data_IF_128300448491
#
_entry.id   IF_128300448491
#
_cell.length_a   1.000
_cell.length_b   1.000
_cell.length_c   1.000
_cell.angle_alpha   90.00
_cell.angle_beta   90.00
_cell.angle_gamma   90.00
#
_symmetry.space_group_name_H-M   'P 1'
#
loop_
_entity.id
_entity.type
_entity.pdbx_description
1 polymer ?
#
# COMPACT_ATOMS: atom_id res chain seq x y z
N UNK A 1 7.86 6.21 3.11
CA UNK A 1 7.43 7.90 2.92
C UNK A 1 7.55 7.64 1.43
N UNK A 2 6.39 8.04 1.10
CA UNK A 2 6.18 7.95 -0.53
C UNK A 2 6.58 9.25 -0.72
N UNK A 3 7.10 9.22 -2.24
CA UNK A 3 7.85 10.22 -2.58
C UNK A 3 6.77 11.63 -2.71
N UNK A 4 5.71 10.90 -3.20
CA UNK A 4 4.59 11.75 -3.03
C UNK A 4 3.52 12.96 -2.21
N UNK A 5 4.17 12.59 -1.00
CA UNK A 5 4.10 13.24 0.30
C UNK A 5 4.33 14.31 0.43
N UNK A 6 5.82 14.75 -0.43
CA UNK A 6 6.38 15.70 -0.46
C UNK A 6 5.65 16.98 -1.14
N UNK A 7 4.83 16.61 -2.16
CA UNK A 7 4.03 16.64 -3.40
C UNK A 7 2.68 17.70 -2.28
N UNK A 8 1.96 17.02 -1.56
CA UNK A 8 1.34 17.42 -0.62
C UNK A 8 1.68 18.46 0.47
N UNK A 9 2.95 18.31 1.26
CA UNK A 9 3.54 19.40 2.10
C UNK A 9 3.53 20.64 1.05
N UNK A 10 4.30 20.39 -0.17
CA UNK A 10 4.28 21.83 -1.08
C UNK A 10 2.80 22.12 -1.51
N UNK A 11 2.04 21.60 -1.64
CA UNK A 11 0.35 21.66 -1.84
C UNK A 11 0.09 22.61 -1.08
N UNK A 12 -0.07 22.12 0.68
CA UNK A 12 0.08 22.89 2.10
C UNK A 12 0.51 24.22 2.19
N UNK A 13 1.92 24.11 1.47
CA UNK A 13 2.49 25.45 2.04
C UNK A 13 2.34 26.53 0.57
N UNK A 14 1.83 26.26 -0.49
CA UNK A 14 1.74 26.83 -1.50
C UNK A 14 0.05 27.97 -1.07
N UNK A 15 -0.75 26.91 -0.50
CA UNK A 15 -2.26 26.92 -0.07
C UNK A 15 -2.07 28.15 1.07
N UNK A 16 -1.55 27.71 1.92
CA UNK A 16 -1.32 28.29 3.05
C UNK A 16 -0.78 30.05 2.77
N UNK A 17 0.60 30.14 1.58
CA UNK A 17 0.82 31.41 1.66
C UNK A 17 0.15 32.25 0.78
N UNK A 18 -0.78 31.72 -0.51
CA UNK A 18 -1.75 32.20 -1.07
C UNK A 18 -2.67 32.59 -0.23
N UNK A 19 -3.08 32.19 1.02
CA UNK A 19 -4.00 32.65 1.71
C UNK A 19 -3.55 33.75 3.04
N UNK A 20 -2.89 33.54 3.04
CA UNK A 20 -1.80 34.71 3.81
C UNK A 20 -1.43 35.82 3.34
N UNK A 21 -1.09 35.74 1.68
CA UNK A 21 -1.13 37.15 0.79
C UNK A 21 -2.29 37.39 0.50
N UNK A 22 -3.51 36.96 -0.07
CA UNK A 22 -4.70 37.33 -0.09
C UNK A 22 -5.23 38.12 1.50
N UNK A 23 -5.40 37.50 2.44
CA UNK A 23 -5.46 38.29 4.09
C UNK A 23 -4.86 39.64 4.35
N UNK A 24 -3.43 39.63 3.34
CA UNK A 24 -2.26 40.76 3.45
C UNK A 24 -3.00 41.96 3.12
N UNK A 25 -3.73 41.28 1.64
CA UNK A 25 -4.40 42.53 0.58
C UNK A 25 -5.55 43.71 1.43
N UNK A 26 -6.05 42.68 2.08
CA UNK A 26 -7.34 42.96 2.69
C UNK A 26 -7.61 43.65 4.00
N UNK A 27 -6.30 43.29 4.98
CA UNK A 27 -6.02 43.79 5.92
C UNK A 27 -5.36 45.16 6.23
N UNK A 28 -5.68 46.42 7.01
CA UNK A 28 -4.71 47.11 7.41
C UNK A 28 -3.28 47.13 7.33
N UNK A 29 -2.77 48.33 6.89
CA UNK A 29 -1.06 48.58 7.01
C UNK A 29 -0.63 48.03 8.15
N UNK A 30 -1.25 48.22 9.25
CA UNK A 30 -0.92 47.54 10.64
C UNK A 30 -0.11 46.33 11.12
N UNK A 31 -1.34 45.36 10.44
CA UNK A 31 -1.22 44.00 10.74
C UNK A 31 -0.80 43.49 9.56
N UNK A 32 -0.26 44.02 8.90
CA UNK A 32 0.18 43.33 7.17
C UNK A 32 1.82 42.98 7.35
N UNK A 33 2.39 43.50 8.28
CA UNK A 33 4.08 43.06 8.97
C UNK A 33 3.46 41.49 9.37
N UNK A 34 2.91 41.01 9.99
CA UNK A 34 2.46 39.63 10.52
C UNK A 34 2.74 38.97 9.81
N UNK A 35 1.81 39.19 8.49
CA UNK A 35 1.55 38.77 7.19
C UNK A 35 2.91 37.93 6.64
N UNK A 36 3.62 39.26 6.51
CA UNK A 36 5.45 39.06 5.84
C UNK A 36 5.78 38.45 6.36
N UNK A 37 5.93 38.39 7.87
CA UNK A 37 6.69 37.07 9.01
C UNK A 37 6.38 35.85 8.46
N UNK A 38 4.93 35.36 8.75
CA UNK A 38 4.30 34.52 8.07
C UNK A 38 4.70 33.76 6.60
N UNK A 39 4.82 34.65 5.82
CA UNK A 39 4.94 34.23 4.38
C UNK A 39 7.04 34.02 4.38
N UNK A 40 7.40 34.47 4.68
CA UNK A 40 8.66 34.37 4.93
C UNK A 40 8.98 33.25 5.38
N UNK A 41 8.19 32.71 6.81
CA UNK A 41 8.42 31.48 6.88
C UNK A 41 7.95 30.53 6.00
N UNK A 42 6.87 30.23 5.68
CA UNK A 42 6.30 29.57 4.35
C UNK A 42 7.58 29.74 3.38
N UNK A 43 8.01 30.57 2.94
CA UNK A 43 8.85 30.58 1.76
C UNK A 43 9.86 29.80 1.78
N UNK A 44 10.38 30.20 3.14
CA UNK A 44 11.32 29.44 4.47
C UNK A 44 11.45 27.42 3.94
N UNK A 45 10.17 27.20 4.81
CA UNK A 45 9.52 26.29 4.47
C UNK A 45 9.93 25.12 2.99
N UNK A 46 9.09 26.03 1.98
CA UNK A 46 8.74 25.68 0.60
C UNK A 46 10.04 25.81 0.37
N UNK A 47 11.70 26.42 0.25
CA UNK A 47 12.22 26.35 -0.09
C UNK A 47 13.85 24.97 0.51
N UNK A 48 13.62 24.68 1.74
CA UNK A 48 13.85 23.75 2.67
C UNK A 48 13.26 22.62 1.69
N UNK A 49 11.76 22.60 1.90
CA UNK A 49 11.15 20.76 1.08
C UNK A 49 11.87 20.84 0.08
N UNK A 50 11.74 21.62 -1.17
CA UNK A 50 12.16 21.90 -2.28
C UNK A 50 14.03 21.19 -2.87
N UNK A 51 14.49 22.02 -1.64
CA UNK A 51 16.10 21.28 -1.35
C UNK A 51 15.72 19.44 -1.29
N UNK A 52 15.16 19.59 -0.01
CA UNK A 52 15.00 17.78 0.02
C UNK A 52 14.64 17.15 -0.92
N UNK A 53 13.59 17.51 -1.39
CA UNK A 53 12.76 17.08 -2.50
C UNK A 53 13.77 16.70 -3.25
N UNK A 54 14.84 17.63 -4.29
CA UNK A 54 15.87 17.11 -5.13
C UNK A 54 16.67 16.70 -4.58
N UNK A 55 17.24 16.63 -3.40
CA UNK A 55 18.17 15.61 -3.22
C UNK A 55 17.58 14.45 -2.71
N UNK A 56 16.43 14.32 -2.15
CA UNK A 56 16.03 12.61 -2.52
C UNK A 56 15.83 12.34 -3.75
N UNK A 57 15.42 13.15 -5.30
CA UNK A 57 15.01 12.94 -6.13
C UNK A 57 16.74 12.11 -7.02
N UNK A 58 17.47 13.15 -6.63
CA UNK A 58 19.49 12.96 -6.61
C UNK A 58 19.41 11.95 -6.43
N UNK A 59 19.31 11.37 -4.98
CA UNK A 59 20.13 10.10 -4.49
C UNK A 59 19.01 8.85 -5.22
N UNK A 60 17.82 8.62 -5.56
CA UNK A 60 16.99 8.24 -6.43
C UNK A 60 17.67 7.98 -7.59
N UNK A 61 18.07 8.78 -8.03
CA UNK A 61 19.00 8.61 -9.75
C UNK A 61 20.01 8.04 -9.60
N UNK A 62 20.89 8.31 -8.67
CA UNK A 62 22.37 7.90 -8.77
C UNK A 62 21.85 6.43 -8.06
N UNK A 63 21.08 5.68 -7.10
CA UNK A 63 20.87 4.66 -6.55
C UNK A 63 20.48 4.29 -7.38
N UNK A 64 19.63 4.21 -8.34
CA UNK A 64 18.35 3.25 -9.14
C UNK A 64 18.22 3.83 -10.43
N UNK A 65 18.57 4.68 -11.01
CA UNK A 65 18.53 4.67 -12.40
C UNK A 65 17.14 5.87 -12.41
N UNK A 66 15.95 5.54 -11.46
CA UNK A 66 15.34 6.93 -12.16
C UNK A 66 14.57 7.66 -10.45
N UNK A 67 14.36 8.97 -11.33
CA UNK A 67 13.65 9.72 -10.39
C UNK A 67 12.40 9.23 -9.55
N UNK A 68 11.69 8.61 -9.69
CA UNK A 68 10.37 8.14 -9.14
C UNK A 68 10.38 6.52 -8.82
N UNK A 69 10.16 6.36 -7.87
CA UNK A 69 9.87 4.54 -7.35
C UNK A 69 8.80 4.08 -8.76
N UNK A 70 9.79 2.67 -8.96
CA UNK A 70 9.12 2.00 -9.89
C UNK A 70 7.30 1.76 -9.54
N UNK A 71 6.43 1.72 -8.03
CA UNK A 71 5.41 1.27 -8.21
C UNK A 71 4.94 2.84 -8.46
N UNK A 72 4.97 3.58 -8.45
CA UNK A 72 4.79 5.15 -9.07
C UNK A 72 4.57 4.97 -10.66
N UNK A 73 5.61 4.84 -11.03
CA UNK A 73 5.79 4.89 -13.42
C UNK A 73 4.60 3.66 -13.30
N UNK A 74 4.86 2.51 -12.46
CA UNK A 74 4.00 1.49 -13.14
C UNK A 74 2.20 1.38 -12.68
N UNK A 75 2.12 2.37 -11.64
CA UNK A 75 0.48 2.63 -11.64
C UNK A 75 0.16 4.11 -12.11
N UNK A 76 0.91 4.89 -12.11
CA UNK A 76 0.55 6.34 -13.07
C UNK A 76 0.61 5.99 -14.48
N UNK A 77 -0.27 6.40 -14.86
CA UNK A 77 -1.13 6.32 -16.32
C UNK A 77 -1.30 7.54 -16.42
N UNK A 78 -1.00 8.67 -15.46
CA UNK A 78 -1.67 9.95 -15.54
C UNK A 78 -3.03 10.58 -14.80
N UNK A 79 -3.64 11.99 -14.66
CA UNK A 79 -4.61 11.96 -14.13
C UNK A 79 -6.12 11.33 -14.67
N UNK A 80 -6.53 10.58 -14.83
CA UNK A 80 -7.65 10.09 -15.80
C UNK A 80 -8.80 10.21 -15.19
N UNK A 81 -9.79 10.38 -16.04
CA UNK A 81 -11.41 10.49 -15.41
C UNK A 81 -11.65 8.93 -14.55
N UNK A 82 -11.16 7.85 -14.96
CA UNK A 82 -11.12 6.25 -14.55
C UNK A 82 -10.68 6.68 -13.66
N UNK A 83 -9.27 7.16 -13.03
CA UNK A 83 -8.81 7.51 -11.71
C UNK A 83 -9.58 8.11 -10.92
N UNK A 84 -10.24 9.05 -11.14
CA UNK A 84 -10.67 10.15 -10.25
C UNK A 84 -12.09 9.72 -9.87
N UNK A 85 -12.37 8.54 -11.02
CA UNK A 85 -13.53 7.71 -10.30
C UNK A 85 -13.30 6.59 -9.70
N UNK A 86 -12.47 5.84 -9.29
CA UNK A 86 -12.00 5.08 -8.47
C UNK A 86 -11.43 5.89 -7.29
N UNK A 87 -10.49 6.34 -7.27
CA UNK A 87 -10.22 7.42 -6.51
C UNK A 87 -11.19 7.96 -5.05
N UNK A 88 -12.68 8.40 -5.88
CA UNK A 88 -13.84 8.67 -5.18
C UNK A 88 -14.28 7.51 -4.36
N UNK A 89 -14.55 6.45 -5.24
CA UNK A 89 -14.82 5.42 -4.61
C UNK A 89 -14.01 4.77 -3.84
N UNK A 90 -12.53 4.88 -3.74
CA UNK A 90 -12.10 5.00 -2.70
C UNK A 90 -12.25 5.57 -1.47
N UNK A 91 -11.96 6.42 -1.66
CA UNK A 91 -12.09 7.82 -0.52
C UNK A 91 -13.36 7.64 0.14
N UNK A 92 -14.95 7.25 -0.68
CA UNK A 92 -15.77 7.13 -0.10
C UNK A 92 -16.25 5.81 0.50
N UNK A 93 -15.59 5.25 0.26
CA UNK A 93 -15.45 3.41 0.78
C UNK A 93 -14.82 4.02 2.36
N UNK A 94 -13.60 4.79 1.99
CA UNK A 94 -12.86 4.68 3.40
C UNK A 94 -12.97 5.73 4.11
N UNK A 95 -13.84 6.55 3.80
CA UNK A 95 -14.46 7.62 4.78
C UNK A 95 -16.34 7.33 5.21
N UNK A 96 -16.66 5.94 4.68
CA UNK A 96 -18.27 5.58 5.25
C UNK A 96 -18.28 4.66 5.84
N UNK A 97 -16.87 4.27 6.29
CA UNK A 97 -16.41 3.12 7.26
C UNK A 97 -17.08 3.44 8.58
N UNK A 98 -18.43 2.77 9.35
CA UNK A 98 -19.09 3.72 10.16
C UNK A 98 -18.66 3.86 11.22
N UNK A 99 -17.43 3.81 11.71
CA UNK A 99 -16.40 4.23 12.58
C UNK A 99 -16.23 5.56 12.47
N UNK A 100 -15.42 5.67 11.06
CA UNK A 100 -14.76 7.02 10.55
C UNK A 100 -15.59 8.03 10.32
N UNK A 101 -17.42 7.99 10.36
CA UNK A 101 -17.97 8.71 9.97
C UNK A 101 -18.11 10.03 10.86
N UNK A 102 -17.89 9.96 11.87
CA UNK A 102 -18.15 11.32 13.22
C UNK A 102 -16.64 11.73 13.10
N UNK A 103 -15.91 11.39 12.82
CA UNK A 103 -14.49 11.88 12.58
C UNK A 103 -14.64 12.74 11.22
N UNK A 104 -15.24 12.00 10.43
CA UNK A 104 -15.43 12.99 9.04
C UNK A 104 -16.67 14.29 9.08
N UNK A 105 -17.34 13.77 9.71
CA UNK A 105 -18.30 14.99 10.13
C UNK A 105 -17.48 16.41 11.05
N UNK A 106 -17.33 15.93 12.12
CA UNK A 106 -16.22 16.72 13.21
C UNK A 106 -14.91 17.59 11.92
N UNK A 107 -14.38 16.87 11.17
CA UNK A 107 -13.14 17.53 10.44
C UNK A 107 -14.22 18.52 9.20
N UNK A 108 -14.94 18.01 8.58
CA UNK A 108 -15.90 18.56 7.91
C UNK A 108 -16.48 20.50 8.24
N UNK A 109 -16.68 20.05 9.97
CA UNK A 109 -17.09 21.09 10.44
C UNK A 109 -16.09 22.14 10.72
N UNK A 110 -15.16 21.69 11.23
CA UNK A 110 -13.67 22.47 11.22
C UNK A 110 -13.43 23.06 10.18
N UNK A 111 -13.38 22.45 9.07
CA UNK A 111 -12.67 22.80 7.63
C UNK A 111 -13.70 24.33 7.32
N UNK A 112 -15.07 23.88 7.61
CA UNK A 112 -16.18 24.74 7.23
C UNK A 112 -15.61 26.14 8.29
N UNK A 113 -15.91 26.15 9.15
CA UNK A 113 -15.33 27.22 10.33
C UNK A 113 -14.42 27.59 9.99
N UNK A 114 -12.71 27.19 9.56
CA UNK A 114 -11.77 27.49 9.11
C UNK A 114 -11.97 28.39 7.83
N UNK A 115 -13.20 27.86 6.82
CA UNK A 115 -13.45 29.18 5.89
C UNK A 115 -14.09 29.94 6.12
N UNK A 116 -14.68 30.46 7.55
CA UNK A 116 -15.63 31.69 7.97
C UNK A 116 -14.71 32.51 9.00
N UNK A 117 -14.01 31.81 9.34
CA UNK A 117 -12.92 32.59 10.43
C UNK A 117 -11.69 33.77 8.98
N UNK A 118 -11.84 33.06 7.66
CA UNK A 118 -10.51 33.15 6.86
C UNK A 118 -11.51 34.52 6.00
N UNK A 119 -12.96 34.14 5.72
CA UNK A 119 -13.97 35.92 5.60
C UNK A 119 -13.80 37.14 6.44
N UNK A 120 -13.58 36.26 7.57
CA UNK A 120 -14.06 37.72 8.46
C UNK A 120 -12.41 38.63 8.56
N UNK A 121 -12.34 39.92 8.79
CA UNK A 121 -11.71 41.02 8.70
C UNK A 121 -10.66 40.82 10.13
N UNK A 122 -10.61 39.36 10.48
CA UNK A 122 -9.15 39.76 11.58
C UNK A 122 -7.86 39.40 11.01
N UNK A 123 -6.92 39.84 11.96
CA UNK A 123 -5.74 40.18 11.53
C UNK A 123 -5.21 38.69 11.78
N UNK A 124 -5.55 37.94 12.51
CA UNK A 124 -5.22 36.42 13.00
C UNK A 124 -5.97 35.28 11.68
N UNK A 125 -4.61 34.50 11.53
CA UNK A 125 -4.99 33.31 10.66
C UNK A 125 -6.00 32.26 11.93
N UNK A 126 -6.47 31.58 11.31
CA UNK A 126 -7.11 30.17 12.72
C UNK A 126 -6.04 29.25 11.78
N UNK A 127 -5.68 29.08 13.80
CA UNK A 127 -4.50 27.92 13.66
C UNK A 127 -4.46 26.09 13.23
N UNK A 128 -5.95 26.28 13.10
CA UNK A 128 -6.34 24.71 12.22
C UNK A 128 -6.18 25.11 10.37
N UNK A 129 -5.95 26.19 10.32
CA UNK A 129 -5.72 26.19 8.75
C UNK A 129 -4.74 25.20 8.05
N UNK A 130 -3.70 25.05 8.51
CA UNK A 130 -2.86 24.46 7.88
C UNK A 130 -2.92 22.49 8.07
N UNK A 131 -3.32 22.38 9.28
CA UNK A 131 -4.00 21.38 9.30
C UNK A 131 -4.93 20.31 8.85
N UNK A 132 -6.24 21.23 8.31
CA UNK A 132 -7.02 21.62 7.33
C UNK A 132 -6.69 21.30 5.75
N UNK A 133 -5.72 21.97 5.30
CA UNK A 133 -5.34 22.60 3.80
C UNK A 133 -4.56 20.82 3.94
N UNK A 134 -4.48 20.05 5.08
CA UNK A 134 -3.24 19.73 4.85
C UNK A 134 -4.35 17.69 4.71
N UNK A 135 -5.55 17.93 5.46
CA UNK A 135 -6.20 16.60 5.21
C UNK A 135 -6.91 16.64 3.97
N UNK A 136 -7.29 18.06 3.36
CA UNK A 136 -7.44 18.64 2.10
C UNK A 136 -6.68 18.28 0.39
N UNK A 137 -5.50 18.61 1.10
CA UNK A 137 -4.73 18.31 0.31
C UNK A 137 -4.22 16.89 -0.08
N UNK A 138 -4.12 15.96 1.10
CA UNK A 138 -3.94 14.74 1.05
C UNK A 138 -5.55 14.13 0.19
N UNK A 139 -6.19 14.13 1.09
CA UNK A 139 -7.45 13.68 -0.06
C UNK A 139 -7.57 13.79 -1.10
N UNK A 140 -7.55 15.23 -1.81
CA UNK A 140 -7.54 15.60 -3.40
C UNK A 140 -6.40 14.63 -4.04
N UNK A 141 -5.35 14.40 -3.22
CA UNK A 141 -4.03 13.42 -4.10
C UNK A 141 -4.58 11.91 -3.79
N UNK A 142 -5.04 11.71 -3.00
CA UNK A 142 -5.73 10.34 -3.10
C UNK A 142 -6.80 9.82 -3.87
N UNK A 143 -7.75 10.70 -4.03
CA UNK A 143 -8.43 11.23 -5.45
C UNK A 143 -7.92 11.35 -6.57
N UNK A 144 -6.71 11.56 -7.05
CA UNK A 144 -6.08 12.35 -8.19
C UNK A 144 -5.70 10.99 -8.36
N UNK A 145 -4.94 10.15 -8.14
CA UNK A 145 -4.30 9.00 -7.81
C UNK A 145 -4.99 7.76 -7.90
N UNK A 146 -5.97 7.84 -8.00
CA UNK A 146 -6.97 6.77 -7.63
C UNK A 146 -7.23 5.93 -6.92
N UNK A 147 -6.73 6.03 -5.45
CA UNK A 147 -7.11 5.21 -4.33
C UNK A 147 -5.77 4.23 -4.57
N UNK A 148 -5.82 3.30 -3.61
CA UNK A 148 -5.67 2.23 -3.42
C UNK A 148 -6.33 0.73 -3.40
N UNK A 149 -5.53 -0.11 -3.71
CA UNK A 149 -6.05 -1.41 -3.91
C UNK A 149 -6.12 -2.29 -2.10
N UNK A 150 -5.65 -1.61 -1.50
CA UNK A 150 -5.01 -2.21 0.17
C UNK A 150 -6.50 -1.88 0.59
N UNK A 151 -6.36 -2.87 1.71
CA UNK A 151 -7.61 -2.85 2.54
C UNK A 151 -7.82 -2.03 3.89
N UNK A 152 -8.76 -1.45 4.67
CA UNK A 152 -8.76 -0.55 5.53
C UNK A 152 -8.48 0.84 5.32
N UNK A 153 -9.03 1.41 4.12
CA UNK A 153 -7.96 2.34 3.73
C UNK A 153 -6.94 3.06 4.00
N UNK A 154 -5.79 2.21 3.93
CA UNK A 154 -4.42 2.54 4.26
C UNK A 154 -4.28 3.52 4.10
N UNK A 155 -4.50 4.38 3.03
CA UNK A 155 -4.36 5.61 2.35
C UNK A 155 -4.82 6.72 3.70
N UNK A 156 -5.12 6.85 3.99
CA UNK A 156 -5.86 7.39 4.74
C UNK A 156 -4.91 6.97 6.33
N UNK A 157 -4.37 6.44 6.56
CA UNK A 157 -3.70 5.93 8.04
C UNK A 157 -3.04 7.40 8.25
N UNK A 158 -2.13 7.66 7.52
CA UNK A 158 -1.45 8.74 8.09
C UNK A 158 -2.29 9.95 8.35
N UNK A 159 -3.28 10.62 7.56
CA UNK A 159 -4.01 12.02 8.02
C UNK A 159 -4.86 11.42 9.70
N UNK A 160 -4.96 10.47 9.85
CA UNK A 160 -5.70 10.30 11.14
C UNK A 160 -5.35 10.49 12.39
N UNK A 161 -4.31 11.28 12.93
CA UNK A 161 -4.16 11.70 14.10
C UNK A 161 -4.17 13.38 13.60
N UNK A 162 -4.03 13.67 12.47
CA UNK A 162 -4.63 15.19 12.22
C UNK A 162 -5.98 15.17 12.44
N UNK A 163 -6.31 14.54 11.54
CA UNK A 163 -7.92 13.95 11.34
C UNK A 163 -8.72 14.17 13.35
N UNK A 164 -8.24 13.50 14.20
CA UNK A 164 -8.17 13.26 15.53
C UNK A 164 -8.16 14.59 15.75
N UNK A 165 -7.55 15.33 15.88
CA UNK A 165 -7.01 16.68 16.52
C UNK A 165 -7.99 17.72 16.00
N UNK A 166 -8.23 18.01 14.45
CA UNK A 166 -9.76 18.68 14.05
C UNK A 166 -10.38 18.56 14.55
N UNK A 167 -10.96 17.38 14.57
CA UNK A 167 -12.21 16.47 15.16
C UNK A 167 -12.22 17.16 16.87
N UNK A 168 -11.39 16.88 17.51
CA UNK A 168 -11.10 17.06 19.01
C UNK A 168 -11.15 19.02 18.99
N UNK A 169 -10.70 19.42 18.30
CA UNK A 169 -10.83 21.18 18.53
C UNK A 169 -12.37 21.69 17.78
N UNK A 170 -13.02 21.11 16.60
CA UNK A 170 -13.88 20.91 16.74
C UNK A 170 -15.22 20.87 17.37
N UNK A 171 -15.38 19.71 18.19
CA UNK A 171 -15.85 19.37 19.37
C UNK A 171 -15.69 20.41 20.61
N UNK A 172 -14.69 20.68 20.59
CA UNK A 172 -14.37 21.65 21.85
C UNK A 172 -14.97 23.36 21.53
N UNK A 173 -14.92 23.51 20.32
CA UNK A 173 -15.56 24.67 19.93
C UNK A 173 -16.76 24.52 20.01
N UNK A 174 -17.70 23.47 19.69
CA UNK A 174 -19.32 23.26 19.60
C UNK A 174 -19.39 23.12 21.05
N UNK A 175 -18.73 22.55 21.96
CA UNK A 175 -19.47 22.95 23.17
C UNK A 175 -19.27 23.89 24.22
N UNK A 176 -18.09 24.69 23.57
CA UNK A 176 -17.89 25.88 24.72
C UNK A 176 -18.63 26.92 23.60
N UNK A 177 -19.20 26.74 22.41
CA UNK A 177 -20.70 27.61 22.05
C UNK A 177 -21.78 27.31 22.81
N UNK A 178 -22.41 26.20 22.92
CA UNK A 178 -23.69 25.65 22.92
C UNK A 178 -23.66 25.01 24.95
N UNK A 179 -23.11 25.02 25.08
CA UNK A 179 -23.18 24.35 26.46
C UNK A 179 -22.65 25.35 27.68
N UNK A 180 -23.05 25.20 29.08
CA UNK A 180 -22.84 26.59 30.00
C UNK A 180 -21.41 25.76 30.59
N UNK A 181 -21.05 27.33 31.00
CA UNK A 181 -19.54 26.78 31.66
C UNK A 181 -19.03 26.08 32.19
N UNK A 182 -19.91 25.50 33.33
CA UNK A 182 -20.02 24.50 34.53
C UNK A 182 -20.35 23.10 34.26
N UNK A 183 -21.21 22.88 32.91
CA UNK A 183 -21.04 21.52 32.39
C UNK A 183 -20.06 20.92 31.01
N UNK A 184 -19.39 22.10 30.71
CA UNK A 184 -18.45 22.01 29.49
C UNK A 184 -17.48 21.01 29.55
N UNK A 185 -16.70 20.78 30.14
CA UNK A 185 -16.05 19.53 30.53
C UNK A 185 -16.60 18.29 31.46
N UNK A 186 -17.73 18.26 31.54
CA UNK A 186 -18.30 16.91 31.80
C UNK A 186 -19.15 16.44 30.15
N UNK A 187 -19.46 17.05 29.53
CA UNK A 187 -20.21 17.19 28.23
C UNK A 187 -19.18 16.54 27.24
N UNK A 188 -17.97 17.11 27.37
CA UNK A 188 -16.79 16.99 26.76
C UNK A 188 -16.09 15.65 26.81
N UNK A 189 -15.95 15.35 28.12
CA UNK A 189 -15.36 13.93 28.23
C UNK A 189 -16.47 12.89 28.19
N UNK A 190 -17.78 13.51 28.21
CA UNK A 190 -19.00 12.45 27.92
C UNK A 190 -18.85 12.42 26.27
N UNK A 191 -18.99 13.04 25.31
CA UNK A 191 -18.62 13.19 23.98
C UNK A 191 -17.85 12.12 23.70
N UNK A 192 -16.39 12.92 23.98
CA UNK A 192 -15.10 11.38 23.73
C UNK A 192 -15.44 10.37 23.95
N UNK A 193 -15.89 9.97 25.32
CA UNK A 193 -15.86 8.71 25.21
C UNK A 193 -16.87 7.95 24.70
N UNK A 194 -18.12 8.59 24.55
CA UNK A 194 -19.05 8.13 23.31
C UNK A 194 -18.76 7.62 21.94
N UNK A 195 -17.99 8.83 21.45
CA UNK A 195 -17.41 8.69 20.18
C UNK A 195 -15.79 7.61 20.02
N UNK A 196 -15.51 7.54 20.92
CA UNK A 196 -14.67 6.05 21.30
C UNK A 196 -15.60 4.90 21.27
N UNK A 197 -16.51 4.72 22.56
CA UNK A 197 -17.62 3.78 21.94
C UNK A 197 -18.07 3.13 20.41
N UNK A 198 -18.44 4.80 20.46
CA UNK A 198 -19.06 4.18 18.57
C UNK A 198 -17.99 3.35 17.86
N UNK A 199 -16.50 4.12 17.87
CA UNK A 199 -15.50 3.24 17.14
C UNK A 199 -15.29 2.08 17.27
N UNK A 200 -16.13 1.09 18.21
CA UNK A 200 -16.00 -0.26 18.67
C UNK A 200 -16.12 -1.16 17.69
N UNK A 201 -17.38 -1.36 17.41
CA UNK A 201 -18.06 -2.01 16.53
C UNK A 201 -17.59 -2.03 15.00
N UNK A 202 -17.07 -0.90 14.47
CA UNK A 202 -16.11 -1.00 13.54
C UNK A 202 -14.98 -1.08 13.25
N UNK A 203 -14.13 -0.96 14.37
CA UNK A 203 -13.12 -1.45 15.00
C UNK A 203 -13.14 -3.46 14.70
N UNK A 204 -14.31 -3.72 15.21
CA UNK A 204 -14.27 -5.00 14.96
C UNK A 204 -14.89 -5.42 14.29
N UNK A 205 -15.44 -5.06 13.28
CA UNK A 205 -15.85 -4.86 11.68
C UNK A 205 -14.81 -5.35 10.66
N UNK A 206 -13.86 -4.33 10.89
CA UNK A 206 -12.59 -4.18 10.46
C UNK A 206 -11.79 -5.56 10.76
N UNK A 207 -11.29 -5.67 11.90
CA UNK A 207 -10.84 -6.88 12.65
C UNK A 207 -10.98 -8.24 11.54
N UNK A 208 -12.45 -8.16 11.54
CA UNK A 208 -13.38 -9.47 10.57
C UNK A 208 -13.28 -9.74 9.02
N UNK A 209 -13.47 -8.56 8.75
CA UNK A 209 -13.58 -8.55 7.47
C UNK A 209 -12.31 -7.58 6.36
N UNK A 210 -11.35 -6.63 7.01
CA UNK A 210 -10.49 -6.47 6.16
C UNK A 210 -8.95 -6.76 6.93
N UNK A 211 -8.44 -6.94 8.40
CA UNK A 211 -7.69 -7.26 8.54
C UNK A 211 -6.52 -8.10 8.18
N UNK A 212 -5.51 -8.32 7.64
CA UNK A 212 -4.80 -9.51 7.16
C UNK A 212 -3.82 -10.05 8.54
N UNK A 213 -4.09 -9.57 9.26
CA UNK A 213 -3.29 -9.88 10.72
C UNK A 213 -4.65 -10.99 11.98
N UNK A 214 -4.21 -11.26 12.34
CA UNK A 214 -4.92 -12.50 13.61
C UNK A 214 -4.73 -11.77 14.88
N UNK A 215 -6.01 -11.68 15.68
CA UNK A 215 -5.89 -10.92 17.22
C UNK A 215 -4.95 -11.49 17.98
N UNK A 216 -4.55 -11.28 19.03
CA UNK A 216 -3.65 -12.13 20.03
C UNK A 216 -4.39 -13.02 20.65
N UNK A 217 -5.33 -12.82 20.87
CA UNK A 217 -6.15 -14.00 21.53
C UNK A 217 -6.64 -15.06 20.49
N UNK A 218 -6.52 -15.14 19.54
CA UNK A 218 -6.65 -16.71 18.70
C UNK A 218 -5.80 -16.99 18.46
N UNK A 219 -4.27 -15.98 18.62
CA UNK A 219 -2.84 -16.71 19.10
C UNK A 219 -2.66 -17.41 19.79
N UNK A 220 -2.85 -17.09 21.44
CA UNK A 220 -3.11 -17.57 22.36
C UNK A 220 -4.05 -18.93 22.56
N UNK A 221 -4.61 -19.11 21.74
CA UNK A 221 -5.76 -20.16 22.00
C UNK A 221 -4.56 -21.60 21.71
N UNK A 222 -3.47 -21.56 20.95
CA UNK A 222 -2.92 -22.66 20.31
C UNK A 222 -3.75 -23.57 19.51
N UNK A 223 -4.76 -24.00 19.26
CA UNK A 223 -5.26 -24.55 17.96
C UNK A 223 -5.25 -23.52 16.90
N UNK A 224 -4.46 -22.30 16.62
CA UNK A 224 -4.63 -21.78 15.43
C UNK A 224 -2.90 -22.27 14.73
N UNK A 225 -2.33 -23.31 15.08
CA UNK A 225 -1.74 -23.94 13.50
C UNK A 225 -2.66 -23.65 12.70
N UNK A 226 -2.88 -22.51 12.14
CA UNK A 226 -3.40 -22.52 10.69
C UNK A 226 -2.79 -23.50 9.20
N UNK A 227 -1.73 -23.46 9.78
CA UNK A 227 -1.04 -24.76 9.01
C UNK A 227 -0.96 -25.57 9.12
N UNK A 228 -1.10 -27.24 8.94
CA UNK A 228 -0.63 -28.26 9.42
C UNK A 228 0.72 -28.27 9.85
N UNK A 229 0.63 -29.40 10.98
CA UNK A 229 2.17 -29.58 11.70
C UNK A 229 2.97 -30.03 10.63
N UNK A 230 3.16 -30.35 9.67
CA UNK A 230 3.78 -30.74 8.07
C UNK A 230 4.42 -29.36 7.49
N UNK A 231 3.59 -28.44 7.30
CA UNK A 231 3.88 -27.25 6.83
C UNK A 231 5.30 -26.52 7.12
N UNK A 232 6.33 -26.51 6.34
CA UNK A 232 7.10 -25.65 6.81
C UNK A 232 7.07 -24.10 6.97
N UNK A 233 7.57 -23.28 8.17
CA UNK A 233 7.58 -22.33 8.42
C UNK A 233 8.98 -21.68 8.25
N UNK A 234 9.25 -20.94 7.86
CA UNK A 234 11.26 -19.87 8.03
C UNK A 234 11.47 -19.65 9.32
N UNK A 235 12.54 -19.89 10.08
CA UNK A 235 12.61 -20.30 11.50
C UNK A 235 12.33 -18.68 12.32
N UNK A 236 13.21 -17.84 10.99
CA UNK A 236 13.44 -16.40 11.17
C UNK A 236 11.96 -15.56 10.71
N UNK A 237 10.65 -16.20 10.69
CA UNK A 237 9.95 -15.57 10.71
C UNK A 237 9.33 -14.71 12.07
N UNK A 238 9.64 -13.75 12.59
CA UNK A 238 9.11 -12.80 13.77
C UNK A 238 7.78 -12.46 14.33
N UNK A 239 7.52 -13.03 15.10
CA UNK A 239 5.87 -12.53 15.34
C UNK A 239 5.23 -11.81 14.32
N UNK A 240 5.01 -10.99 14.17
CA UNK A 240 4.09 -10.00 13.08
C UNK A 240 3.71 -10.95 12.13
N UNK A 241 4.92 -11.81 11.64
CA UNK A 241 5.03 -12.09 9.98
C UNK A 241 4.01 -13.23 10.69
N UNK A 242 3.99 -14.46 11.90
CA UNK A 242 3.56 -15.62 11.90
C UNK A 242 2.08 -14.76 12.36
N UNK A 243 1.91 -13.78 13.26
CA UNK A 243 0.36 -12.87 13.45
C UNK A 243 -0.19 -12.72 12.18
N UNK A 244 0.26 -12.55 10.59
CA UNK A 244 -0.42 -12.36 9.46
C UNK A 244 -0.87 -13.13 8.42
N UNK A 245 -2.14 -13.34 8.33
CA UNK A 245 -2.61 -14.42 7.25
C UNK A 245 -1.59 -14.71 6.11
N UNK A 246 -1.65 -13.91 5.51
CA UNK A 246 -1.16 -13.77 4.13
C UNK A 246 0.51 -14.16 4.24
N UNK A 247 1.38 -13.43 5.11
CA UNK A 247 2.05 -14.37 5.58
C UNK A 247 2.72 -16.00 5.64
N UNK A 248 1.76 -16.10 6.42
CA UNK A 248 1.47 -17.62 6.76
C UNK A 248 1.21 -17.99 5.55
N UNK A 249 0.19 -17.67 5.03
CA UNK A 249 -0.15 -18.71 3.48
C UNK A 249 1.22 -18.65 2.77
N UNK A 250 1.99 -17.68 2.57
CA UNK A 250 3.35 -17.36 1.91
C UNK A 250 4.80 -18.02 2.57
N UNK A 251 4.62 -18.67 3.88
CA UNK A 251 5.44 -19.97 4.66
C UNK A 251 6.01 -20.78 3.95
N UNK A 252 5.32 -21.81 3.53
CA UNK A 252 5.65 -22.44 2.49
C UNK A 252 5.96 -22.26 1.62
N UNK A 253 5.43 -22.19 0.80
CA UNK A 253 6.06 -21.78 -0.81
C UNK A 253 7.18 -20.68 -0.49
N UNK A 254 7.67 -20.21 0.48
CA UNK A 254 8.98 -19.69 0.60
C UNK A 254 9.75 -20.53 0.86
N UNK A 255 9.84 -22.01 1.57
CA UNK A 255 10.44 -22.67 1.67
C UNK A 255 10.68 -24.09 0.67
N UNK A 256 9.80 -24.27 0.09
CA UNK A 256 10.03 -24.66 -1.30
C UNK A 256 10.46 -23.73 -2.43
N UNK A 257 10.61 -22.47 -2.57
CA UNK A 257 11.34 -21.76 -4.00
C UNK A 257 12.54 -22.37 -3.25
N UNK A 258 13.04 -22.18 -1.79
CA UNK A 258 14.44 -22.46 -1.45
C UNK A 258 14.84 -23.45 -1.70
N UNK A 259 14.32 -24.56 -1.67
CA UNK A 259 15.17 -26.09 -1.70
C UNK A 259 15.18 -25.69 -3.38
N UNK A 260 13.70 -25.46 -3.95
CA UNK A 260 13.61 -25.95 -5.82
C UNK A 260 15.00 -24.70 -5.93
N UNK A 261 15.21 -23.43 -5.66
CA UNK A 261 16.23 -22.55 -6.12
C UNK A 261 17.74 -23.09 -5.61
N UNK A 262 18.01 -23.84 -4.77
CA UNK A 262 19.66 -24.53 -4.38
C UNK A 262 19.96 -25.17 -5.68
N UNK A 263 18.67 -26.40 -5.71
CA UNK A 263 18.55 -27.37 -6.74
C UNK A 263 19.04 -26.62 -8.20
N UNK A 264 18.49 -25.50 -8.32
CA UNK A 264 18.72 -24.87 -10.19
C UNK A 264 19.84 -23.99 -9.87
N UNK A 265 20.55 -23.59 -8.66
CA UNK A 265 21.76 -23.32 -8.60
C UNK A 265 22.71 -23.65 -8.49
N UNK A 266 23.21 -24.84 -7.68
CA UNK A 266 23.68 -26.17 -8.61
C UNK A 266 23.91 -26.91 -9.56
N UNK A 267 22.79 -26.75 -10.27
CA UNK A 267 22.93 -27.29 -11.42
C UNK A 267 23.59 -26.50 -12.88
N UNK A 268 22.95 -24.69 -12.43
CA UNK A 268 23.15 -23.83 -13.13
C UNK A 268 24.82 -23.19 -12.90
N UNK A 269 25.46 -23.43 -12.16
CA UNK A 269 27.36 -23.47 -12.26
C UNK A 269 27.75 -21.59 -12.27
N UNK A 270 26.75 -20.52 -11.46
CA UNK A 270 26.93 -19.53 -11.38
C UNK A 270 25.99 -18.22 -12.40
N UNK A 271 25.32 -19.10 -12.92
CA UNK A 271 24.26 -18.40 -13.90
C UNK A 271 22.88 -18.18 -12.72
N UNK A 272 22.23 -16.85 -12.91
CA UNK A 272 21.06 -16.46 -12.33
C UNK A 272 20.52 -17.19 -12.34
N UNK A 273 19.46 -17.61 -11.27
CA UNK A 273 17.77 -18.11 -11.61
C UNK A 273 16.75 -16.97 -11.72
N UNK A 274 15.79 -17.14 -12.70
CA UNK A 274 15.09 -16.49 -13.27
C UNK A 274 13.67 -16.47 -13.08
N UNK A 275 13.36 -15.76 -12.17
CA UNK A 275 11.64 -15.90 -11.01
C UNK A 275 10.91 -15.09 -11.97
N UNK A 276 9.59 -15.80 -11.96
CA UNK A 276 8.41 -14.83 -12.47
C UNK A 276 7.40 -15.11 -11.41
N UNK A 277 6.91 -13.72 -10.98
CA UNK A 277 5.42 -13.50 -10.05
C UNK A 277 4.30 -12.48 -10.36
N UNK A 278 3.28 -12.63 -9.82
CA UNK A 278 2.31 -10.86 -9.45
C UNK A 278 2.68 -10.81 -8.07
N UNK A 279 3.25 -11.58 -7.37
CA UNK A 279 3.55 -11.15 -5.97
C UNK A 279 4.73 -11.04 -5.81
N UNK A 280 5.13 -10.17 -5.15
CA UNK A 280 6.43 -9.25 -4.23
C UNK A 280 6.12 -8.96 -3.33
N UNK A 281 5.03 -9.83 -2.81
CA UNK A 281 5.58 -9.72 -1.30
C UNK A 281 6.78 -10.11 0.02
N UNK A 282 6.51 -10.94 1.06
CA UNK A 282 7.35 -11.65 2.02
C UNK A 282 8.32 -12.66 1.21
N UNK A 283 7.52 -13.49 0.44
CA UNK A 283 8.37 -14.06 -0.44
C UNK A 283 9.37 -13.88 -1.25
N UNK A 284 9.66 -12.53 -2.01
CA UNK A 284 10.29 -11.88 -2.72
C UNK A 284 11.48 -11.13 -1.90
N UNK A 285 11.01 -10.75 -0.53
CA UNK A 285 12.09 -10.13 0.81
C UNK A 285 13.07 -11.36 0.67
N UNK A 286 12.21 -12.58 1.54
CA UNK A 286 13.25 -13.47 1.70
C UNK A 286 13.79 -14.03 0.73
N UNK A 287 13.70 -14.37 -0.32
CA UNK A 287 14.68 -14.77 -0.93
C UNK A 287 15.74 -14.03 -1.46
N UNK A 288 15.27 -12.83 -1.95
CA UNK A 288 16.41 -11.62 -2.00
C UNK A 288 17.13 -11.72 -1.14
N UNK A 289 17.18 -11.72 -0.36
CA UNK A 289 18.25 -11.50 1.27
C UNK A 289 18.92 -13.01 1.25
N UNK A 290 18.18 -13.96 0.91
CA UNK A 290 19.07 -15.64 1.13
C UNK A 290 20.17 -15.46 -0.43
N UNK A 291 19.42 -15.25 -1.50
CA UNK A 291 20.28 -15.29 -2.46
C UNK A 291 20.90 -14.12 -3.09
N UNK A 292 21.27 -12.75 -2.83
CA UNK A 292 21.02 -11.36 -3.72
C UNK A 292 22.24 -11.62 -4.21
N UNK A 293 22.27 -10.95 -5.56
CA UNK A 293 22.75 -11.28 -6.54
C UNK A 293 22.43 -12.51 -7.48
N UNK A 294 22.00 -13.87 -6.87
CA UNK A 294 21.94 -15.06 -7.77
C UNK A 294 20.39 -14.80 -8.45
N UNK A 295 19.63 -13.87 -7.77
CA UNK A 295 18.12 -13.97 -8.26
C UNK A 295 17.61 -12.72 -9.19
N UNK A 296 16.71 -13.31 -9.96
CA UNK A 296 16.31 -12.47 -11.32
C UNK A 296 14.65 -11.97 -11.37
N UNK A 297 14.16 -11.51 -10.50
CA UNK A 297 12.97 -11.52 -10.21
C UNK A 297 12.30 -10.45 -11.54
N UNK A 298 11.38 -11.31 -12.10
CA UNK A 298 10.45 -10.40 -13.06
C UNK A 298 8.83 -9.95 -12.25
N UNK A 299 8.70 -8.92 -12.15
CA UNK A 299 7.39 -8.53 -11.49
C UNK A 299 6.76 -7.97 -12.34
N UNK A 300 5.32 -9.18 -12.60
CA UNK A 300 4.17 -9.15 -13.74
C UNK A 300 3.51 -7.65 -13.59
N UNK A 301 3.13 -6.94 -12.36
CA UNK A 301 2.96 -5.67 -12.21
C UNK A 301 3.69 -4.27 -12.55
N UNK A 302 5.38 -4.85 -12.77
CA UNK A 302 6.15 -4.14 -13.35
C UNK A 302 6.17 -2.75 -11.61
N UNK A 303 6.03 -3.39 -10.58
CA UNK A 303 6.26 -2.74 -9.28
C UNK A 303 7.38 -2.48 -8.74
N UNK A 304 8.28 -3.68 -8.85
CA UNK A 304 9.69 -3.66 -8.53
C UNK A 304 10.73 -4.34 -9.60
N UNK A 305 10.25 -4.28 -10.70
CA UNK A 305 11.35 -4.23 -12.23
C UNK A 305 10.89 -3.29 -13.13
N UNK A 306 11.96 -2.69 -13.64
CA UNK A 306 11.42 -1.79 -14.90
C UNK A 306 11.41 -2.56 -16.23
N UNK A 307 11.78 -3.95 -16.06
CA UNK A 307 11.90 -4.01 -17.88
C UNK A 307 10.76 -4.45 -17.97
N UNK A 308 9.47 -4.90 -17.83
CA UNK A 308 8.02 -4.43 -18.39
C UNK A 308 7.40 -2.92 -18.38
N UNK A 309 7.89 -2.44 -17.48
CA UNK A 309 7.29 -1.32 -17.86
C UNK A 309 7.81 -0.09 -18.87
N UNK A 310 9.42 -0.34 -19.71
CA UNK A 310 10.02 -0.20 -20.81
C UNK A 310 10.20 -0.83 -21.77
N UNK A 311 9.39 -2.16 -22.07
CA UNK A 311 9.12 -2.95 -22.89
C UNK A 311 8.30 -2.70 -23.74
N UNK A 312 8.58 -2.41 -25.21
CA UNK A 312 7.45 -1.95 -26.38
C UNK A 312 6.56 -2.36 -26.37
N UNK A 313 6.46 -3.99 -26.04
CA UNK A 313 5.08 -5.10 -25.99
C UNK A 313 4.18 -4.43 -25.05
N UNK A 314 4.54 -4.27 -23.90
CA UNK A 314 3.78 -3.73 -22.45
C UNK A 314 3.38 -1.96 -22.19
N UNK A 315 3.99 -1.26 -23.25
CA UNK A 315 3.74 -0.03 -23.32
C UNK A 315 2.47 0.77 -23.63
N UNK A 316 1.25 -0.14 -23.93
CA UNK A 316 -0.08 0.20 -24.20
C UNK A 316 -0.70 -0.74 -23.50
N UNK A 317 -0.16 -1.45 -22.65
CA UNK A 317 -1.50 -1.87 -21.61
C UNK A 317 -1.82 -1.09 -20.51
N UNK A 318 -2.99 -1.47 -19.87
CA UNK A 318 -3.54 -0.86 -19.51
C UNK A 318 -2.66 -0.47 -17.91
N UNK A 319 -2.63 0.62 -16.89
CA UNK A 319 -1.93 0.46 -15.90
C UNK A 319 -3.38 0.65 -14.70
N UNK A 320 -3.43 0.29 -13.38
CA UNK A 320 -4.42 0.55 -12.51
C UNK A 320 -3.77 0.73 -10.90
N UNK A 321 -4.56 0.25 -10.15
CA UNK A 321 -3.93 0.35 -8.67
C UNK A 321 -2.94 -0.57 -8.31
N UNK A 322 -3.17 -2.10 -9.01
CA UNK A 322 -2.19 -2.89 -8.83
C UNK A 322 -0.44 -2.64 -9.67
N UNK A 323 -0.63 -1.93 -10.68
CA UNK A 323 0.26 -1.70 -11.27
C UNK A 323 -0.19 -1.83 -13.30
N UNK A 324 0.99 -2.60 -13.97
CA UNK A 324 0.53 -2.73 -15.25
C UNK A 324 -0.46 -4.03 -15.23
N UNK A 325 -1.62 -4.08 -15.96
CA UNK A 325 -2.36 -5.18 -16.07
C UNK A 325 -1.72 -5.91 -17.74
N UNK A 326 -0.88 -6.60 -16.76
CA UNK A 326 -0.28 -7.91 -17.82
C UNK A 326 -0.95 -9.40 -16.64
N UNK A 327 -0.76 -10.12 -17.44
CA UNK A 327 -0.98 -11.71 -16.85
C UNK A 327 0.13 -12.29 -17.11
N UNK A 328 0.27 -13.57 -16.41
CA UNK A 328 1.06 -14.67 -16.89
C UNK A 328 1.21 -15.11 -17.70
N UNK A 329 -0.09 -15.41 -17.73
CA UNK A 329 -0.72 -16.41 -19.53
C UNK A 329 -0.18 -15.65 -20.82
N UNK A 330 -0.46 -14.08 -20.74
CA UNK A 330 -0.37 -13.25 -21.42
C UNK A 330 1.79 -13.19 -22.25
N UNK A 331 1.96 -13.28 -20.51
CA UNK A 331 3.68 -13.65 -21.03
C UNK A 331 4.44 -14.92 -21.93
N UNK A 332 3.07 -16.03 -21.08
CA UNK A 332 3.96 -17.36 -21.63
C UNK A 332 3.44 -17.50 -22.95
N UNK A 333 2.48 -16.67 -23.49
CA UNK A 333 1.43 -16.95 -25.13
C UNK A 333 3.20 -15.71 -26.52
N UNK A 334 3.83 -15.04 -25.05
CA UNK A 334 4.39 -14.02 -26.45
C UNK A 334 5.68 -14.24 -25.82
N UNK A 335 6.64 -15.36 -25.03
CA UNK A 335 7.93 -15.57 -24.75
C UNK A 335 8.82 -15.15 -25.80
N UNK A 336 8.74 -15.50 -26.85
CA UNK A 336 9.59 -15.23 -28.06
C UNK A 336 10.03 -13.77 -28.27
N UNK A 337 8.37 -12.38 -28.54
CA UNK A 337 8.98 -11.42 -28.39
C UNK A 337 9.40 -10.68 -27.34
N UNK A 338 8.66 -11.28 -25.85
CA UNK A 338 9.83 -11.00 -25.03
C UNK A 338 10.64 -10.83 -24.67
N UNK A 339 11.56 -12.08 -25.02
CA UNK A 339 12.78 -12.48 -24.63
C UNK A 339 13.80 -11.60 -25.95
N UNK A 340 13.63 -11.02 -27.46
CA UNK A 340 13.42 -10.83 -28.29
C UNK A 340 13.69 -8.93 -28.12
N UNK A 341 12.62 -8.56 -28.07
CA UNK A 341 12.31 -6.99 -28.31
C UNK A 341 12.34 -6.42 -26.20
N UNK A 342 12.35 -6.93 -25.44
CA UNK A 342 12.81 -6.70 -23.66
C UNK A 342 13.66 -7.70 -23.24
N UNK A 343 14.18 -8.30 -24.01
CA UNK A 343 15.48 -8.78 -22.84
C UNK A 343 14.64 -10.09 -21.98
N UNK A 344 13.46 -10.05 -21.91
CA UNK A 344 12.82 -11.10 -20.36
C UNK A 344 13.02 -12.39 -21.26
N UNK A 345 13.65 -13.14 -20.72
CA UNK A 345 13.79 -14.69 -21.64
C UNK A 345 12.71 -15.36 -20.31
N UNK A 346 12.53 -16.58 -21.16
CA UNK A 346 11.28 -17.51 -20.08
C UNK A 346 12.16 -17.84 -18.62
N UNK A 347 11.24 -17.46 -17.54
CA UNK A 347 11.86 -17.81 -16.33
C UNK A 347 12.03 -19.26 -15.72
N UNK A 348 13.25 -19.15 -15.23
CA UNK A 348 13.47 -20.77 -14.58
C UNK A 348 12.42 -21.42 -14.05
N UNK A 349 11.46 -20.50 -12.61
CA UNK A 349 10.57 -20.81 -11.78
C UNK A 349 9.57 -19.73 -12.16
N UNK A 350 8.26 -20.51 -11.99
CA UNK A 350 7.23 -19.55 -11.71
C UNK A 350 6.55 -19.76 -10.25
N UNK A 351 5.88 -18.44 -9.95
CA UNK A 351 5.23 -18.88 -8.37
C UNK A 351 3.90 -17.71 -8.30
N UNK A 352 2.79 -18.06 -8.05
CA UNK A 352 1.82 -17.46 -8.16
C UNK A 352 0.57 -18.06 -7.44
N UNK A 353 -0.73 -17.41 -7.43
CA UNK A 353 -1.81 -18.17 -6.74
C UNK A 353 -2.16 -18.44 -8.38
N UNK A 354 -3.18 -19.53 -7.28
CA UNK A 354 -3.67 -20.60 -8.91
C UNK A 354 -4.38 -20.29 -9.62
N UNK A 355 -5.47 -19.08 -9.41
CA UNK A 355 -6.16 -18.30 -9.99
C UNK A 355 -5.39 -16.93 -10.88
N UNK A 356 -4.02 -17.03 -10.92
CA UNK A 356 -4.00 -16.10 -12.08
C UNK A 356 -3.08 -16.82 -12.85
N UNK A 357 -2.87 -18.41 -12.61
CA UNK A 357 -2.10 -18.63 -13.62
C UNK A 357 -2.54 -20.39 -13.55
N UNK A 358 -3.61 -21.05 -13.92
CA UNK A 358 -3.40 -22.32 -14.06
C UNK A 358 -2.63 -23.95 -14.18
N UNK A 359 -2.29 -24.60 -13.75
CA UNK A 359 -1.58 -26.03 -14.22
C UNK A 359 -1.82 -25.91 -15.07
N UNK A 360 -2.24 -26.42 -16.34
CA UNK A 360 -2.85 -26.76 -17.65
C UNK A 360 -2.13 -25.93 -18.42
N UNK A 361 -2.29 -24.64 -18.05
CA UNK A 361 -1.61 -23.28 -19.16
C UNK A 361 -0.02 -23.18 -18.56
N UNK A 362 0.43 -23.66 -17.51
CA UNK A 362 1.88 -24.16 -17.28
C UNK A 362 2.22 -24.67 -18.07
N UNK A 363 1.66 -26.16 -18.29
CA UNK A 363 2.11 -27.27 -18.66
C UNK A 363 2.40 -27.32 -20.12
N UNK A 364 1.20 -26.94 -20.82
CA UNK A 364 0.95 -26.25 -22.31
C UNK A 364 2.29 -25.47 -23.05
N UNK A 365 2.79 -24.62 -21.81
CA UNK A 365 4.25 -23.60 -21.95
C UNK A 365 5.37 -24.45 -21.45
N UNK A 366 5.54 -25.47 -21.25
CA UNK A 366 6.85 -26.26 -20.47
C UNK A 366 6.92 -26.00 -19.31
N UNK A 367 6.33 -26.19 -18.16
CA UNK A 367 6.46 -25.94 -16.72
C UNK A 367 5.76 -26.87 -16.20
N UNK A 368 6.52 -27.72 -14.99
CA UNK A 368 6.03 -28.63 -14.58
C UNK A 368 5.43 -27.94 -13.20
N UNK A 369 4.16 -28.07 -12.47
CA UNK A 369 4.02 -27.65 -11.54
C UNK A 369 4.67 -28.74 -10.13
N UNK A 370 5.62 -27.86 -9.22
CA UNK A 370 5.91 -28.92 -8.39
C UNK A 370 5.68 -28.95 -7.08
N UNK A 371 5.00 -27.63 -6.80
CA UNK A 371 4.36 -27.34 -5.35
C UNK A 371 2.76 -26.50 -5.70
N UNK A 372 1.92 -27.14 -4.80
CA UNK A 372 0.63 -26.79 -4.80
C UNK A 372 -0.10 -26.58 -3.14
N UNK A 373 -0.79 -25.25 -3.11
CA UNK A 373 -1.11 -25.26 -2.11
C UNK A 373 -2.57 -24.85 -2.21
N UNK A 374 -3.64 -25.22 -1.37
CA UNK A 374 -4.87 -25.18 -1.64
C UNK A 374 -5.67 -25.42 -0.28
N UNK A 375 -6.78 -24.48 -0.22
CA UNK A 375 -7.46 -24.50 0.75
C UNK A 375 -8.02 -22.85 1.55
N UNK A 376 -8.11 -22.85 2.66
CA UNK A 376 -8.44 -21.59 3.13
C UNK A 376 -7.56 -20.85 4.66
N UNK A 377 -6.86 -20.39 5.19
CA UNK A 377 -6.63 -19.94 5.80
C UNK A 377 -7.80 -18.83 7.06
N UNK A 378 -8.31 -19.77 8.10
CA UNK A 378 -9.04 -18.19 9.29
C UNK A 378 -9.08 -18.85 10.71
N UNK A 379 -9.62 -17.77 11.56
CA UNK A 379 -9.45 -18.15 12.74
C UNK A 379 -11.07 -18.03 13.13
N UNK A 380 -11.80 -17.93 14.39
CA UNK A 380 -12.87 -17.87 15.01
C UNK A 380 -12.99 -16.48 15.09
N UNK A 381 -12.56 -15.76 14.53
CA UNK A 381 -12.59 -13.79 14.62
C UNK A 381 -12.15 -13.53 13.53
N UNK A 382 -12.02 -14.28 12.09
CA UNK A 382 -11.44 -13.37 11.00
C UNK A 382 -12.39 -13.99 10.16
N UNK A 383 -12.47 -13.28 8.44
CA UNK A 383 -13.21 -14.02 7.31
C UNK A 383 -11.70 -15.27 7.07
N UNK A 384 -12.04 -16.41 6.52
CA UNK A 384 -11.31 -17.41 5.51
C UNK A 384 -10.63 -16.06 4.40
N UNK A 385 -9.05 -16.68 4.65
CA UNK A 385 -8.45 -16.01 3.04
C UNK A 385 -8.00 -16.93 2.50
N UNK A 386 -8.11 -16.87 1.06
CA UNK A 386 -7.51 -17.35 0.20
C UNK A 386 -6.08 -17.95 0.56
N UNK A 387 -5.53 -19.34 0.62
CA UNK A 387 -4.12 -20.16 0.63
C UNK A 387 -3.52 -20.42 -0.44
N UNK A 388 -4.69 -20.42 -1.57
CA UNK A 388 -4.12 -20.80 -2.96
C UNK A 388 -2.51 -20.17 -3.54
N UNK A 389 -1.69 -21.21 -3.18
CA UNK A 389 -0.42 -21.32 -4.25
C UNK A 389 0.13 -21.99 -5.43
N UNK A 390 1.23 -21.45 -5.85
CA UNK A 390 1.61 -22.66 -7.05
C UNK A 390 3.88 -22.43 -6.95
N UNK A 391 3.87 -23.34 -7.23
CA UNK A 391 5.41 -23.17 -7.79
C UNK A 391 5.53 -24.32 -9.04
N UNK A 392 5.68 -23.43 -10.39
CA UNK A 392 5.92 -24.38 -11.23
C UNK A 392 7.70 -24.05 -11.85
N UNK A 393 8.28 -25.48 -12.46
CA UNK A 393 9.37 -24.91 -13.32
C UNK A 393 9.88 -25.16 -14.61
N UNK A 394 10.25 -24.88 -15.33
CA UNK A 394 10.67 -25.26 -16.35
C UNK A 394 10.65 -26.63 -16.75
N UNK A 395 10.41 -27.56 -17.37
CA UNK A 395 10.60 -28.73 -18.01
C UNK A 395 11.59 -29.18 -18.48
N UNK A 396 12.75 -28.28 -18.92
CA UNK A 396 13.92 -29.34 -19.16
C UNK A 396 15.05 -29.14 -18.05
N UNK A 397 14.51 -27.76 -16.93
CA UNK A 397 15.13 -28.21 -15.61
C UNK A 397 14.63 -28.97 -14.69
N UNK A 398 13.47 -29.42 -15.13
CA UNK A 398 12.41 -30.45 -14.19
C UNK A 398 13.43 -31.69 -14.45
N UNK A 399 13.85 -31.83 -15.78
CA UNK A 399 14.22 -33.34 -16.10
C UNK A 399 15.79 -33.36 -15.72
N UNK A 400 16.44 -32.40 -15.73
CA UNK A 400 17.74 -32.08 -15.53
C UNK A 400 18.38 -32.01 -14.37
N UNK A 401 17.55 -32.12 -13.33
CA UNK A 401 17.80 -31.92 -12.11
C UNK A 401 17.34 -33.46 -11.90
N UNK A 402 16.67 -34.30 -12.42
CA UNK A 402 16.11 -35.82 -12.24
C UNK A 402 14.82 -35.76 -10.95
N UNK A 403 14.23 -34.22 -11.45
CA UNK A 403 13.31 -34.91 -10.46
C UNK A 403 12.03 -35.80 -10.96
N UNK A 404 11.27 -35.92 -9.90
CA UNK A 404 10.30 -37.34 -10.37
C UNK A 404 8.90 -36.53 -9.89
N UNK A 405 7.76 -37.78 -10.20
CA UNK A 405 6.31 -37.42 -9.55
C UNK A 405 6.61 -37.53 -8.15
N UNK A 406 7.22 -37.36 -7.59
CA UNK A 406 7.73 -37.72 -5.82
C UNK A 406 8.31 -36.27 -5.22
N UNK A 407 8.64 -35.73 -6.03
CA UNK A 407 8.73 -33.81 -5.87
C UNK A 407 8.23 -33.52 -5.73
N UNK A 408 6.99 -33.85 -6.56
CA UNK A 408 5.57 -33.13 -6.54
C UNK A 408 4.50 -32.86 -5.31
N UNK A 409 5.19 -31.99 -4.68
CA UNK A 409 4.23 -31.62 -3.28
C UNK A 409 3.26 -30.75 -3.38
N UNK A 410 1.85 -31.32 -2.63
CA UNK A 410 0.27 -31.04 -2.38
C UNK A 410 -0.09 -30.71 -0.98
N UNK A 411 0.05 -29.54 -0.61
CA UNK A 411 -0.48 -28.99 0.75
C UNK A 411 -2.17 -28.53 0.57
N UNK A 412 -2.77 -29.46 1.08
CA UNK A 412 -4.36 -28.86 1.45
C UNK A 412 -4.20 -28.67 2.76
N UNK A 413 -4.71 -27.04 2.94
CA UNK A 413 -5.09 -26.34 3.96
C UNK A 413 -6.51 -26.83 4.40
N UNK A 414 -7.41 -27.27 3.67
CA UNK A 414 -8.44 -28.16 3.85
C UNK A 414 -9.70 -26.59 3.83
N UNK A 415 -10.85 -26.94 3.51
CA UNK A 415 -12.31 -26.27 3.32
C UNK A 415 -12.91 -24.94 4.38
#
# INVERSE_FOLDING_TARGET
MRPESILVVICVLLGGGAIALLKRSIIDREHADHYLVWNKRILFLLGSTAVLFLGLLLFRYVSFGSLMPQPVIAKSAGISLESIKAGLKYASFSLSMFYVEPLVLLVAINTVHVGFCLKKRDASLPPDLLPTLFVIASTSFIVLAGGDWMEGGRFFVHMWPVMTALSVLALHKLITTLVLPEYRTRVFVATVAFLCLLQLPGALVFMKKESTSMPIWDRMRQDAFLLPPSAPIPAEFSWSERANFVHLRDAPTIVYLEETIEKILAYKKGERVTLMSNQMGVVAYYLAQAYHGNLQFTDVFGLSDRRLTSCPITANLPRNSLGLEMRIETYLKNQKPFAQECGITPPDVIYDLPHNVSPETLSAHGYVVIYEQEGWLSTASTQKNDAGQLIAIRQDLFDALGMGPEDVVRLDLGS
#
